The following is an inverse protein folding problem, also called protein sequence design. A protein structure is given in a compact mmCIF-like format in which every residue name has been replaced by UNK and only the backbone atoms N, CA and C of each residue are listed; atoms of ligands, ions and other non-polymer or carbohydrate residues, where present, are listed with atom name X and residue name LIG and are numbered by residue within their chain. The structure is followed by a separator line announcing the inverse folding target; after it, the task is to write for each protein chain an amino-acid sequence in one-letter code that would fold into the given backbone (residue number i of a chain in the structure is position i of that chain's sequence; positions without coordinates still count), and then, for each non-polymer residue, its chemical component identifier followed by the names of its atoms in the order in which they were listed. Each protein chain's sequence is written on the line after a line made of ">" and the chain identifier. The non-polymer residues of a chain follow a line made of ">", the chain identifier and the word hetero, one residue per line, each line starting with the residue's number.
data_IF_253465592817
#
_entry.id   IF_253465592817
#
_cell.length_a   1.000
_cell.length_b   1.000
_cell.length_c   1.000
_cell.angle_alpha   90.00
_cell.angle_beta   90.00
_cell.angle_gamma   90.00
#
_symmetry.space_group_name_H-M   'P 1'
#
loop_
_entity.id
_entity.type
_entity.pdbx_description
1 polymer ?
#
# COMPACT_ATOMS: atom_id res chain seq x y z
N UNK A 1 1.77 1.23 -4.45
CA UNK A 1 3.58 0.79 -5.05
C UNK A 1 3.81 2.05 -6.23
N UNK A 2 5.15 2.49 -5.87
CA UNK A 2 5.05 3.53 -6.94
C UNK A 2 6.62 3.02 -8.12
N UNK A 3 6.31 3.23 -9.27
CA UNK A 3 7.78 2.66 -10.15
C UNK A 3 8.07 3.34 -10.78
N UNK A 4 9.43 3.42 -10.81
CA UNK A 4 10.15 4.74 -11.72
C UNK A 4 11.17 3.93 -12.71
N UNK A 5 10.79 4.20 -13.85
CA UNK A 5 11.87 3.50 -14.94
C UNK A 5 12.65 4.28 -15.84
N UNK A 6 14.13 4.18 -15.19
CA UNK A 6 15.16 4.76 -16.29
C UNK A 6 16.21 4.18 -15.36
N UNK A 7 16.80 2.78 -15.73
CA UNK A 7 18.15 2.01 -16.00
C UNK A 7 18.51 1.57 -14.58
N UNK A 8 17.91 1.85 -13.37
CA UNK A 8 17.77 1.35 -12.12
C UNK A 8 16.76 1.78 -11.56
N UNK A 9 15.65 0.98 -11.77
CA UNK A 9 14.31 1.42 -10.44
C UNK A 9 14.48 1.69 -9.15
N UNK A 10 14.02 2.07 -8.19
CA UNK A 10 13.66 1.70 -6.79
C UNK A 10 12.00 1.60 -6.77
N UNK A 11 11.87 0.83 -5.87
CA UNK A 11 10.81 0.30 -5.71
C UNK A 11 10.04 1.41 -3.96
N UNK A 12 9.58 1.89 -3.53
CA UNK A 12 9.75 2.44 -2.60
C UNK A 12 7.46 2.06 -1.98
N UNK A 13 7.81 2.10 -1.34
CA UNK A 13 5.91 1.72 -0.14
C UNK A 13 6.48 3.26 -0.09
N UNK A 14 4.98 3.56 0.04
CA UNK A 14 4.26 4.75 0.55
C UNK A 14 3.12 4.34 1.39
N UNK A 15 2.29 4.97 2.64
CA UNK A 15 1.69 4.93 3.09
C UNK A 15 1.15 6.26 3.37
N UNK A 16 -0.45 6.99 3.34
CA UNK A 16 -0.91 8.31 3.56
C UNK A 16 -2.22 7.79 4.42
N UNK A 17 -2.74 8.47 4.74
CA UNK A 17 -4.27 8.66 5.23
C UNK A 17 -5.17 9.42 4.41
N UNK A 18 -6.38 9.07 5.23
CA UNK A 18 -7.55 9.67 4.04
C UNK A 18 -7.50 11.22 3.61
N UNK A 19 -6.29 11.90 4.64
CA UNK A 19 -5.96 13.50 4.15
C UNK A 19 -5.10 13.72 3.48
N UNK A 20 -4.51 12.59 2.76
CA UNK A 20 -3.71 12.31 1.99
C UNK A 20 -2.43 12.81 2.47
N UNK A 21 -1.99 13.09 3.49
CA UNK A 21 -1.20 13.29 4.59
C UNK A 21 -0.11 11.47 4.09
N UNK A 22 1.56 11.94 3.92
CA UNK A 22 2.17 10.79 3.57
C UNK A 22 2.72 10.62 5.52
N UNK A 23 2.65 9.41 5.52
CA UNK A 23 2.30 9.18 6.79
C UNK A 23 3.53 7.95 7.29
N UNK A 24 3.86 7.35 5.86
CA UNK A 24 5.29 6.36 6.30
C UNK A 24 5.20 6.10 4.56
N UNK A 25 7.03 5.98 4.60
CA UNK A 25 7.75 5.57 3.16
C UNK A 25 9.10 4.62 3.58
N UNK A 26 9.05 3.86 2.58
CA UNK A 26 10.45 2.85 2.49
C UNK A 26 10.59 2.89 0.89
N UNK A 27 12.18 3.36 1.01
CA UNK A 27 12.94 3.62 -0.24
C UNK A 27 14.16 3.28 -0.67
N UNK A 28 14.59 1.61 0.17
CA UNK A 28 15.87 0.81 0.20
C UNK A 28 15.70 0.15 -0.59
N UNK A 29 15.20 -0.19 -1.86
CA UNK A 29 14.56 -1.48 -2.16
C UNK A 29 15.13 -0.96 -3.85
N UNK A 30 15.47 -1.94 -4.71
CA UNK A 30 15.91 -2.30 -5.91
C UNK A 30 14.36 -2.51 -6.63
N UNK A 31 14.22 -2.17 -7.81
CA UNK A 31 12.58 -2.28 -8.70
C UNK A 31 12.07 -3.23 -8.71
N UNK A 32 13.43 -4.20 -8.83
CA UNK A 32 12.92 -5.88 -8.91
C UNK A 32 12.11 -6.82 -7.52
N UNK A 33 12.53 -5.99 -6.53
CA UNK A 33 11.99 -6.19 -4.39
C UNK A 33 10.16 -6.19 -5.02
N UNK A 34 10.24 -7.09 -4.64
CA UNK A 34 8.20 -7.84 -4.46
C UNK A 34 8.11 -6.67 -3.11
N UNK A 35 6.70 -6.36 -3.26
CA UNK A 35 6.26 -5.57 -2.23
C UNK A 35 6.13 -5.87 -1.11
N UNK A 36 5.20 -7.02 -1.39
CA UNK A 36 5.74 -8.14 0.28
C UNK A 36 6.78 -8.28 0.74
N UNK A 37 7.94 -8.04 0.07
CA UNK A 37 9.23 -8.30 0.60
C UNK A 37 9.49 -7.23 1.24
N UNK A 38 9.24 -5.88 0.79
CA UNK A 38 9.11 -4.48 1.09
C UNK A 38 8.63 -4.66 2.83
N UNK A 39 7.48 -4.97 2.61
CA UNK A 39 6.29 -5.41 3.75
C UNK A 39 6.79 -5.77 4.82
N UNK A 40 7.57 -7.00 4.54
CA UNK A 40 7.88 -7.90 5.78
C UNK A 40 9.05 -7.31 6.36
N UNK A 41 10.18 -6.21 5.35
CA UNK A 41 10.89 -5.95 6.09
C UNK A 41 10.97 -4.45 6.64
N UNK A 42 9.60 -3.84 6.83
CA UNK A 42 9.23 -2.59 6.75
C UNK A 42 9.24 -2.53 8.48
N UNK A 43 9.71 -1.37 9.44
CA UNK A 43 9.77 -1.23 10.21
C UNK A 43 7.76 -0.58 11.00
N UNK A 44 6.98 0.11 10.02
CA UNK A 44 5.23 0.10 10.14
C UNK A 44 5.11 -1.41 10.29
N UNK A 45 5.56 -2.68 9.59
CA UNK A 45 4.78 -3.71 9.94
C UNK A 45 4.77 -4.34 11.90
N UNK A 46 6.75 -4.04 11.89
CA UNK A 46 6.78 -4.21 13.63
C UNK A 46 5.68 -3.52 14.31
N UNK A 47 5.39 -2.17 14.30
CA UNK A 47 5.03 -0.91 14.73
C UNK A 47 3.47 -1.82 15.37
N UNK A 48 2.76 -2.15 13.86
CA UNK A 48 1.38 -2.92 13.95
C UNK A 48 1.32 -4.24 14.77
N UNK A 49 2.17 -4.73 14.29
CA UNK A 49 2.19 -6.08 14.97
C UNK A 49 2.46 -6.46 16.95
N UNK A 50 3.09 -4.86 17.11
CA UNK A 50 3.17 -4.37 18.38
C UNK A 50 1.94 -3.79 18.63
N UNK A 51 1.01 -3.92 18.51
CA UNK A 51 -0.49 -2.95 18.80
C UNK A 51 -0.22 -1.47 18.61
N UNK A 52 0.81 -0.79 18.12
CA UNK A 52 0.83 0.61 18.52
C UNK A 52 -0.61 1.60 17.71
N UNK A 53 -0.75 0.52 17.09
CA UNK A 53 -2.00 1.34 15.86
C UNK A 53 -3.19 0.59 15.89
N UNK A 54 -3.54 0.23 17.20
CA UNK A 54 -4.90 -0.30 18.00
C UNK A 54 -5.93 -1.00 16.92
N UNK A 55 -6.49 -0.04 16.10
CA UNK A 55 -8.18 -0.82 15.55
C UNK A 55 -7.36 0.28 14.10
N UNK A 56 -6.23 0.37 13.58
CA UNK A 56 -5.66 1.06 12.41
C UNK A 56 -5.72 -0.48 11.13
N UNK A 57 -6.40 -0.08 10.15
CA UNK A 57 -6.59 -0.91 9.13
C UNK A 57 -5.60 -0.26 7.59
N UNK A 58 -4.60 -0.86 7.04
CA UNK A 58 -3.98 -0.12 5.75
C UNK A 58 -4.86 -1.16 4.74
N UNK A 59 -4.64 -0.72 3.18
CA UNK A 59 -4.96 -0.94 2.41
C UNK A 59 -4.36 -0.79 1.37
N UNK A 60 -3.74 -2.60 1.12
CA UNK A 60 -2.56 -2.99 0.30
C UNK A 60 -3.35 -3.32 -1.36
N UNK A 61 -2.55 -3.36 -2.60
CA UNK A 61 -2.69 -3.76 -3.62
C UNK A 61 -2.46 -5.32 -3.55
N UNK A 62 -3.21 -6.61 -4.12
CA UNK A 62 -2.85 -8.03 -4.35
C UNK A 62 -1.27 -8.24 -4.17
N UNK A 63 -0.62 -7.81 -4.27
CA UNK A 63 1.17 -7.64 -4.15
C UNK A 63 1.77 -7.83 -2.80
N UNK A 64 0.46 -7.25 -1.95
CA UNK A 64 0.69 -7.46 -0.47
C UNK A 64 0.18 -8.84 -0.11
N UNK A 65 0.78 -9.43 1.22
CA UNK A 65 0.07 -10.31 2.22
C UNK A 65 -1.26 -9.74 2.79
N UNK A 66 -2.22 -10.34 3.13
CA UNK A 66 -3.45 -10.18 3.93
C UNK A 66 -3.04 -10.58 5.09
N UNK A 67 -3.23 -9.37 6.20
CA UNK A 67 -3.01 -9.46 7.30
C UNK A 67 -4.21 -9.06 8.56
N UNK A 68 -4.20 -9.46 9.34
CA UNK A 68 -4.99 -8.43 10.62
C UNK A 68 -5.67 -7.21 10.40
N UNK A 69 -3.97 -6.09 9.88
CA UNK A 69 -4.33 -4.83 10.17
C UNK A 69 -3.95 -4.62 8.71
N UNK A 70 -3.46 -5.24 7.70
CA UNK A 70 -3.29 -5.51 6.13
C UNK A 70 -4.58 -5.68 4.98
N UNK A 71 -5.75 -4.92 4.56
CA UNK A 71 -6.28 -5.89 3.41
C UNK A 71 -6.27 -5.57 2.13
N UNK A 72 -6.56 -6.34 1.25
CA UNK A 72 -5.91 -6.80 0.12
C UNK A 72 -7.26 -7.17 -0.66
N UNK A 73 -6.87 -6.96 -1.81
CA UNK A 73 -8.28 -7.22 -2.83
C UNK A 73 -8.87 -8.26 -2.84
N UNK A 74 -9.84 -9.05 -2.68
CA UNK A 74 -10.17 -10.18 -3.13
C UNK A 74 -9.76 -10.77 -4.40
N UNK A 75 -8.80 -11.76 -5.22
CA UNK A 75 -8.11 -11.88 -6.31
C UNK A 75 -9.22 -12.46 -7.17
N UNK A 76 -10.25 -13.26 -6.65
CA UNK A 76 -11.68 -14.08 -7.48
C UNK A 76 -13.04 -13.72 -6.52
N UNK A 77 -13.46 -12.46 -7.24
CA UNK A 77 -14.49 -12.50 -6.02
C UNK A 77 -15.90 -12.86 -7.11
N UNK A 78 -16.48 -14.08 -6.29
CA UNK A 78 -17.50 -14.55 -6.44
C UNK A 78 -19.01 -14.35 -6.38
N UNK A 79 -19.16 -13.28 -5.38
CA UNK A 79 -20.16 -13.05 -4.57
C UNK A 79 -20.55 -11.66 -4.70
N UNK A 80 -21.67 -11.16 -4.86
CA UNK A 80 -21.63 -9.31 -4.70
C UNK A 80 -20.97 -8.65 -3.56
N UNK A 81 -21.13 -9.52 -2.14
CA UNK A 81 -20.31 -8.72 -1.66
C UNK A 81 -18.70 -8.56 -1.28
N UNK A 82 -17.90 -9.77 -2.33
CA UNK A 82 -16.59 -9.62 -2.35
C UNK A 82 -16.13 -8.62 -3.72
N UNK A 83 -17.53 -8.09 -4.33
CA UNK A 83 -17.19 -7.04 -5.70
C UNK A 83 -17.50 -5.81 -5.27
N UNK A 84 -18.38 -5.72 -4.27
CA UNK A 84 -18.35 -4.44 -3.54
C UNK A 84 -17.60 -3.89 -2.40
N UNK A 85 -17.06 -5.11 -2.07
CA UNK A 85 -15.77 -4.66 -0.99
C UNK A 85 -14.56 -4.54 -1.66
N UNK A 86 -14.38 -4.70 -3.22
CA UNK A 86 -13.26 -5.00 -3.89
C UNK A 86 -13.40 -3.14 -4.84
N UNK A 87 -14.71 -2.75 -5.22
CA UNK A 87 -15.02 -1.55 -5.54
C UNK A 87 -14.51 -0.34 -3.98
N UNK A 88 -14.98 -0.54 -3.17
CA UNK A 88 -14.87 0.18 -1.79
C UNK A 88 -13.12 0.19 -1.56
N UNK A 89 -12.66 -0.55 -1.70
CA UNK A 89 -11.48 -0.67 -1.80
C UNK A 89 -10.34 -0.15 -2.68
N UNK A 90 -10.79 -0.39 -3.86
CA UNK A 90 -9.92 0.33 -5.26
C UNK A 90 -10.70 1.76 -4.76
N UNK A 91 -11.54 2.63 -4.90
CA UNK A 91 -11.91 3.68 -4.32
C UNK A 91 -11.37 4.19 -3.82
N UNK A 92 -10.98 3.73 -2.47
CA UNK A 92 -10.42 4.51 -0.82
C UNK A 92 -8.35 4.35 -1.54
N UNK A 93 -7.55 3.08 -2.30
CA UNK A 93 -6.92 3.18 -2.61
C UNK A 93 -6.73 4.49 -3.55
N UNK A 94 -7.47 5.05 -4.07
CA UNK A 94 -7.28 6.16 -5.14
C UNK A 94 -6.75 7.31 -4.92
N UNK A 95 -7.21 7.50 -3.17
CA UNK A 95 -6.39 8.49 -2.40
C UNK A 95 -4.57 8.19 -2.22
N UNK A 96 -3.95 6.92 -2.38
CA UNK A 96 -3.23 6.97 -2.09
C UNK A 96 -2.52 7.12 -3.86
N UNK A 97 -2.96 6.83 -4.75
CA UNK A 97 -2.60 7.35 -6.08
C UNK A 97 -2.72 8.63 -6.87
N UNK A 98 -4.14 9.30 -6.15
CA UNK A 98 -3.81 11.05 -6.42
C UNK A 98 -2.90 11.40 -5.56
N UNK A 99 -2.38 11.39 -4.41
CA UNK A 99 -1.32 11.73 -3.48
C UNK A 99 0.11 11.72 -4.53
N UNK A 100 0.17 10.21 -4.65
CA UNK A 100 1.76 10.01 -5.78
C UNK A 100 1.56 10.90 -6.83
N UNK A 101 -0.10 11.18 -7.83
CA UNK A 101 0.43 11.70 -9.03
C UNK A 101 0.49 13.11 -8.48
N UNK A 102 -0.19 13.67 -7.42
CA UNK A 102 0.15 15.46 -7.22
C UNK A 102 1.92 15.23 -6.65
N UNK A 103 2.74 14.42 -6.23
CA UNK A 103 4.33 14.56 -5.66
C UNK A 103 4.58 14.63 -7.24
N UNK A 104 4.49 13.61 -8.09
CA UNK A 104 5.24 13.25 -9.00
C UNK A 104 5.38 14.83 -10.16
N UNK A 105 3.54 15.49 -9.85
CA UNK A 105 3.43 16.53 -10.89
C UNK A 105 4.42 17.69 -10.35
N UNK A 106 4.87 17.97 -9.20
CA UNK A 106 5.84 18.69 -8.64
C UNK A 106 6.79 19.06 -8.78
N UNK A 107 8.01 17.70 -8.92
CA UNK A 107 9.37 16.94 -9.18
C UNK A 107 9.15 16.02 -10.24
#
# INVERSE_FOLDING_TARGET
>A
MLYLKKYHSLNIQVVCDAKRVIINYVVNYPGSTRDAFIWNNSTLRTRFQHGEFRDGILLGDGGYPLEPFLMTPIANPGLPAEEEFNRCHTRTRAIIGQTLGVLKSRF
#
